data_IF_006143282751
#
_entry.id   IF_006143282751
#
_cell.length_a   1.000
_cell.length_b   1.000
_cell.length_c   1.000
_cell.angle_alpha   90.00
_cell.angle_beta   90.00
_cell.angle_gamma   90.00
#
_symmetry.space_group_name_H-M   'P 1'
#
loop_
_entity.id
_entity.type
_entity.pdbx_description
1 polymer ?
#
# COMPACT_ATOMS: atom_id res chain seq x y z
N UNK A 1 2.03 29.49 38.04
CA UNK A 1 1.70 29.93 39.37
C UNK A 1 -0.39 29.20 39.24
N UNK A 2 -0.87 28.82 40.10
CA UNK A 2 -2.15 28.51 40.14
C UNK A 2 -2.96 27.16 39.21
N UNK A 3 -2.89 26.32 39.68
CA UNK A 3 -3.56 25.03 39.62
C UNK A 3 -4.61 24.65 40.24
N UNK A 4 -5.96 24.50 40.32
CA UNK A 4 -6.93 24.67 41.28
C UNK A 4 -6.99 23.12 40.80
N UNK A 5 -6.50 22.11 41.93
CA UNK A 5 -7.22 21.00 42.66
C UNK A 5 -8.77 20.47 42.91
N UNK A 6 -9.82 20.49 42.37
CA UNK A 6 -10.86 19.68 42.73
C UNK A 6 -10.60 18.61 43.61
N UNK A 7 -10.80 18.54 45.13
CA UNK A 7 -10.88 16.90 46.03
C UNK A 7 -12.42 16.52 45.64
N UNK A 8 -12.44 15.30 45.30
CA UNK A 8 -13.94 14.78 45.67
C UNK A 8 -13.44 13.54 46.97
N UNK A 9 -13.91 13.95 47.99
CA UNK A 9 -14.03 13.13 49.48
C UNK A 9 -14.82 11.75 48.84
N UNK A 10 -14.14 10.78 48.94
CA UNK A 10 -15.02 9.39 49.09
C UNK A 10 -13.83 8.60 50.02
N UNK A 11 -13.54 8.29 51.16
CA UNK A 11 -12.97 7.78 51.83
C UNK A 11 -12.95 6.69 52.02
N UNK A 12 -12.46 5.61 51.30
CA UNK A 12 -12.61 3.68 51.32
C UNK A 12 -10.91 3.72 50.62
N UNK A 13 -10.52 3.04 51.72
CA UNK A 13 -9.59 2.15 52.48
C UNK A 13 -9.64 0.94 51.16
N UNK A 14 -9.21 0.43 50.17
CA UNK A 14 -9.45 -1.18 49.54
C UNK A 14 -7.66 -1.30 49.03
N UNK A 15 -7.21 -2.37 50.02
CA UNK A 15 -6.42 -3.12 49.76
C UNK A 15 -5.84 -3.42 49.06
N UNK A 16 -4.65 -3.67 48.61
CA UNK A 16 -3.74 -4.20 47.20
C UNK A 16 -4.16 -5.47 47.68
N UNK A 17 -4.80 -6.19 46.33
CA UNK A 17 -4.62 -7.61 46.05
C UNK A 17 -3.91 -7.70 44.73
N UNK A 18 -2.44 -7.89 44.55
CA UNK A 18 -2.13 -9.17 43.12
C UNK A 18 -2.84 -9.77 42.41
N UNK A 19 -3.44 -9.79 41.58
CA UNK A 19 -3.45 -11.46 40.73
C UNK A 19 -3.38 -11.09 38.85
N UNK A 20 -2.16 -11.78 38.69
CA UNK A 20 -2.30 -12.46 37.38
C UNK A 20 -3.51 -12.39 36.69
N UNK A 21 -2.72 -12.01 34.87
CA UNK A 21 -3.64 -12.36 34.29
C UNK A 21 -3.52 -13.44 33.45
N UNK A 22 -3.90 -14.55 33.45
CA UNK A 22 -4.17 -15.81 32.58
C UNK A 22 -5.29 -15.41 31.47
N UNK A 23 -4.90 -16.29 29.97
CA UNK A 23 -5.60 -15.56 28.99
C UNK A 23 -6.27 -16.85 29.05
N UNK A 24 -7.86 -16.23 29.72
CA UNK A 24 -8.80 -16.84 29.18
C UNK A 24 -9.67 -17.11 27.41
N UNK A 25 -9.22 -18.58 27.11
CA UNK A 25 -9.69 -18.59 26.05
C UNK A 25 -10.69 -19.63 26.10
N UNK A 26 -12.02 -19.58 25.53
CA UNK A 26 -12.84 -20.02 25.69
C UNK A 26 -13.69 -21.71 24.88
N UNK A 27 -13.28 -22.75 25.52
CA UNK A 27 -13.79 -23.70 24.99
C UNK A 27 -14.58 -24.85 25.64
N UNK A 28 -15.44 -24.10 24.83
CA UNK A 28 -16.83 -25.19 25.92
C UNK A 28 -18.04 -25.56 24.76
N UNK A 29 -17.27 -26.46 24.36
CA UNK A 29 -17.83 -27.77 23.94
C UNK A 29 -17.30 -29.23 23.98
N UNK A 30 -17.58 -29.42 25.25
CA UNK A 30 -17.80 -30.73 25.94
C UNK A 30 -18.99 -31.61 26.31
N UNK A 31 -19.72 -31.75 25.53
CA UNK A 31 -20.59 -32.75 25.98
C UNK A 31 -21.08 -34.01 24.90
N UNK A 32 -20.02 -34.35 24.52
CA UNK A 32 -20.20 -35.81 23.84
C UNK A 32 -19.08 -36.90 24.28
N UNK A 33 -18.68 -37.10 25.62
CA UNK A 33 -17.58 -37.73 25.71
C UNK A 33 -17.50 -38.31 27.26
N UNK A 34 -19.07 -39.46 26.89
CA UNK A 34 -19.11 -40.73 28.09
C UNK A 34 -19.95 -41.92 27.35
N UNK A 35 -19.49 -42.60 25.79
CA UNK A 35 -19.81 -43.57 25.61
C UNK A 35 -18.92 -44.71 25.01
N UNK A 36 -17.48 -43.97 24.86
CA UNK A 36 -16.57 -44.77 24.04
C UNK A 36 -15.25 -45.55 24.51
N UNK A 37 -15.21 -44.90 25.89
CA UNK A 37 -14.43 -45.27 26.94
C UNK A 37 -14.06 -46.84 27.22
N UNK A 38 -14.10 -47.57 26.38
CA UNK A 38 -14.06 -49.28 26.82
C UNK A 38 -13.41 -49.97 25.31
N UNK A 39 -12.15 -49.26 24.31
CA UNK A 39 -11.54 -49.83 23.22
C UNK A 39 -10.39 -49.13 22.97
N UNK A 40 -9.50 -49.02 24.28
CA UNK A 40 -8.01 -49.10 24.43
C UNK A 40 -7.09 -50.03 24.84
N UNK A 41 -6.82 -51.04 23.95
CA UNK A 41 -6.31 -51.91 25.11
C UNK A 41 -4.88 -52.45 24.18
N UNK A 42 -5.45 -52.90 22.61
CA UNK A 42 -4.13 -53.71 21.89
C UNK A 42 -3.75 -53.34 20.56
N UNK A 43 -3.26 -51.33 20.57
CA UNK A 43 -2.31 -51.24 20.03
C UNK A 43 -1.36 -50.59 20.53
N UNK A 44 -0.67 -50.88 21.43
CA UNK A 44 1.02 -50.34 22.18
C UNK A 44 2.10 -51.33 21.14
N UNK A 45 2.86 -50.86 20.84
CA UNK A 45 4.46 -51.42 20.57
C UNK A 45 4.65 -51.14 18.89
N UNK A 46 4.35 -50.23 18.40
CA UNK A 46 5.24 -49.62 17.13
C UNK A 46 5.13 -48.70 16.43
N UNK A 47 5.79 -47.35 17.22
CA UNK A 47 5.63 -46.38 16.72
C UNK A 47 6.51 -45.29 17.47
N UNK A 48 8.18 -45.52 18.21
CA UNK A 48 8.87 -44.70 18.82
C UNK A 48 10.27 -44.57 17.80
N UNK A 49 10.02 -44.36 16.54
CA UNK A 49 11.54 -43.86 16.55
C UNK A 49 11.29 -42.65 14.99
N UNK A 50 10.46 -41.54 15.38
CA UNK A 50 10.20 -40.55 14.30
C UNK A 50 10.83 -39.14 15.28
N UNK A 51 11.41 -39.08 16.68
CA UNK A 51 11.91 -37.79 16.60
C UNK A 51 13.18 -38.00 15.60
N UNK A 52 12.70 -37.45 14.53
CA UNK A 52 13.95 -37.38 13.78
C UNK A 52 13.97 -35.94 13.78
N UNK A 53 14.80 -35.07 14.26
CA UNK A 53 15.57 -33.74 13.71
C UNK A 53 14.25 -32.82 12.91
N UNK A 54 13.62 -32.67 14.15
CA UNK A 54 13.17 -30.81 13.76
C UNK A 54 14.82 -30.52 12.95
N UNK A 55 14.79 -29.85 12.01
CA UNK A 55 15.86 -29.57 11.98
C UNK A 55 15.89 -27.79 12.41
N UNK A 56 16.61 -27.82 13.30
CA UNK A 56 16.86 -26.51 14.15
C UNK A 56 17.71 -25.54 12.52
N UNK A 57 16.86 -25.77 11.42
CA UNK A 57 17.08 -24.29 10.60
C UNK A 57 17.80 -23.50 10.54
N UNK A 58 18.94 -22.61 10.73
CA UNK A 58 19.46 -21.67 11.11
C UNK A 58 18.60 -20.78 10.15
N UNK A 59 17.59 -20.49 10.39
CA UNK A 59 16.29 -19.36 9.28
C UNK A 59 17.48 -18.10 9.70
N UNK A 60 17.65 -17.40 8.52
CA UNK A 60 18.69 -16.42 8.30
C UNK A 60 17.69 -15.37 8.60
N UNK A 61 17.39 -15.29 9.91
CA UNK A 61 16.43 -14.45 10.29
C UNK A 61 17.27 -13.22 10.77
N UNK A 62 17.20 -11.99 10.27
CA UNK A 62 18.37 -10.66 10.70
C UNK A 62 17.94 -10.73 12.50
N UNK A 63 19.34 -10.50 13.40
CA UNK A 63 19.04 -9.85 14.69
C UNK A 63 17.89 -9.22 14.90
N UNK A 64 18.18 -8.11 15.95
CA UNK A 64 16.92 -7.70 16.89
C UNK A 64 16.94 -6.49 15.52
N UNK A 65 15.55 -5.86 15.22
CA UNK A 65 15.47 -4.96 14.33
C UNK A 65 15.23 -3.71 15.26
N UNK A 66 15.73 -2.94 15.19
CA UNK A 66 15.55 -1.06 15.69
C UNK A 66 14.67 -0.11 14.95
N UNK A 67 13.11 -0.44 15.44
CA UNK A 67 12.80 0.49 14.59
C UNK A 67 12.77 2.00 15.07
N UNK A 68 12.91 3.48 14.33
CA UNK A 68 13.00 4.52 14.34
C UNK A 68 11.99 4.97 13.82
N UNK A 69 10.82 6.21 14.07
CA UNK A 69 10.15 7.15 13.11
C UNK A 69 11.17 8.63 13.45
N UNK A 70 11.13 8.86 11.96
CA UNK A 70 11.68 10.10 12.04
C UNK A 70 10.33 11.36 11.82
N UNK A 71 10.21 12.09 13.52
CA UNK A 71 9.80 13.13 13.43
C UNK A 71 10.07 13.66 14.75
N UNK A 72 10.39 15.10 14.55
CA UNK A 72 10.18 16.23 14.68
C UNK A 72 10.57 17.87 13.85
N UNK A 73 10.42 17.90 12.55
CA UNK A 73 10.62 19.31 12.51
C UNK A 73 9.66 19.92 11.60
N UNK A 74 8.44 18.40 10.71
CA UNK A 74 7.68 19.01 9.81
C UNK A 74 6.01 18.73 10.31
N UNK A 75 5.63 18.06 11.38
CA UNK A 75 4.51 17.63 12.05
C UNK A 75 4.22 16.57 11.52
N UNK A 76 4.64 15.63 11.01
CA UNK A 76 4.41 14.91 10.27
C UNK A 76 3.89 13.34 10.67
N UNK A 77 2.47 13.02 10.74
CA UNK A 77 1.96 12.00 11.42
C UNK A 77 2.73 10.25 11.73
N UNK A 78 3.30 10.26 13.17
CA UNK A 78 3.74 8.96 13.42
C UNK A 78 2.88 7.87 13.12
N UNK A 79 3.59 6.59 12.35
CA UNK A 79 2.98 5.32 11.68
C UNK A 79 2.25 4.77 13.29
N UNK A 80 1.33 3.92 13.39
CA UNK A 80 0.67 3.28 14.54
C UNK A 80 1.80 2.20 14.92
N UNK A 81 1.85 2.32 16.45
CA UNK A 81 3.00 1.07 16.81
C UNK A 81 2.59 0.00 16.35
N UNK A 82 1.46 -0.77 16.22
CA UNK A 82 0.89 -2.21 15.51
C UNK A 82 1.31 -2.21 14.11
N UNK A 83 1.78 -0.90 13.54
CA UNK A 83 2.16 -0.99 11.92
C UNK A 83 3.86 -1.03 12.30
N UNK A 84 4.61 -0.45 13.16
CA UNK A 84 5.65 -0.53 13.14
C UNK A 84 6.49 -1.84 13.38
N UNK A 85 5.96 -1.94 14.60
CA UNK A 85 6.10 -4.02 15.28
C UNK A 85 6.12 -4.62 13.66
N UNK A 86 4.77 -4.45 13.41
CA UNK A 86 4.69 -5.45 11.85
C UNK A 86 5.61 -5.53 10.49
N UNK A 87 6.06 -4.24 10.40
CA UNK A 87 7.00 -4.13 9.73
C UNK A 87 8.41 -4.58 10.16
N UNK A 88 8.48 -4.25 11.32
CA UNK A 88 10.02 -4.70 11.97
C UNK A 88 9.97 -6.25 11.87
N UNK A 89 9.18 -7.04 12.34
CA UNK A 89 8.47 -8.55 11.99
C UNK A 89 8.68 -8.71 10.87
N UNK A 90 8.42 -8.18 9.65
CA UNK A 90 9.07 -8.36 8.44
C UNK A 90 9.95 -8.43 7.86
N UNK A 91 10.89 -7.04 8.49
CA UNK A 91 12.03 -6.97 8.11
C UNK A 91 12.89 -8.03 9.15
N UNK A 92 12.77 -8.35 9.68
CA UNK A 92 13.50 -9.59 10.59
C UNK A 92 13.23 -10.92 9.97
N UNK A 93 11.98 -11.28 9.26
CA UNK A 93 12.23 -12.27 9.34
C UNK A 93 12.70 -12.75 7.27
N UNK A 94 12.58 -11.46 6.51
CA UNK A 94 12.41 -11.62 5.25
C UNK A 94 13.56 -10.44 4.61
N UNK A 95 14.60 -9.61 5.60
CA UNK A 95 15.53 -8.53 5.77
C UNK A 95 16.39 -9.08 4.58
N UNK A 96 17.11 -10.57 5.09
CA UNK A 96 17.97 -11.26 4.17
C UNK A 96 17.96 -11.44 2.79
N UNK A 97 16.91 -11.24 2.06
CA UNK A 97 16.52 -11.56 1.18
C UNK A 97 17.34 -10.12 -0.17
N UNK A 98 17.35 -8.98 0.63
CA UNK A 98 18.63 -7.96 0.45
C UNK A 98 20.07 -8.43 0.32
N UNK A 99 21.05 -7.37 -0.33
CA UNK A 99 22.40 -7.22 0.36
C UNK A 99 22.24 -6.53 1.25
N UNK A 100 23.12 -6.59 2.39
CA UNK A 100 23.62 -5.80 2.91
C UNK A 100 23.97 -4.44 2.49
N UNK A 101 23.36 -3.53 3.84
CA UNK A 101 23.44 -1.96 3.28
C UNK A 101 21.93 -1.07 3.72
N UNK A 102 22.27 -0.18 2.80
CA UNK A 102 20.67 0.94 3.28
C UNK A 102 19.46 0.96 1.53
N UNK A 103 18.39 0.93 2.37
CA UNK A 103 17.62 0.18 1.10
C UNK A 103 16.71 1.20 1.52
N UNK A 104 15.90 1.68 0.40
CA UNK A 104 14.82 2.65 0.20
C UNK A 104 13.56 2.56 -0.34
N UNK A 105 12.48 2.29 0.30
CA UNK A 105 11.40 1.62 -0.05
C UNK A 105 9.79 3.10 -0.08
N UNK A 106 9.46 3.72 -1.54
CA UNK A 106 8.67 4.35 -1.34
C UNK A 106 6.98 3.69 -1.45
N UNK A 107 6.56 3.85 -0.29
CA UNK A 107 4.90 2.68 -0.24
C UNK A 107 3.89 3.71 -0.57
N UNK A 108 3.08 3.63 -1.33
CA UNK A 108 1.57 4.45 -1.30
C UNK A 108 0.29 3.02 -1.09
N UNK A 109 -0.60 4.12 -0.03
CA UNK A 109 -1.47 3.63 0.41
C UNK A 109 -2.66 4.40 0.05
N UNK A 110 -3.54 3.96 -1.09
CA UNK A 110 -5.05 3.96 -1.70
C UNK A 110 -6.31 3.93 -0.28
N UNK A 111 -6.76 5.20 -0.23
CA UNK A 111 -7.55 4.58 0.94
C UNK A 111 -8.83 5.17 0.18
N UNK A 112 -10.29 4.39 0.17
CA UNK A 112 -11.48 4.96 -0.29
C UNK A 112 -12.35 6.45 0.97
N UNK A 113 -13.46 7.11 0.32
CA UNK A 113 -13.48 7.53 1.72
C UNK A 113 -14.81 7.34 2.36
N UNK A 114 -14.40 5.82 2.57
CA UNK A 114 -15.04 4.92 4.02
C UNK A 114 -14.28 4.59 4.78
N UNK A 115 -12.83 4.96 4.53
CA UNK A 115 -11.45 4.23 5.10
C UNK A 115 -11.02 2.96 4.96
N UNK A 116 -11.06 2.43 3.58
CA UNK A 116 -11.24 0.75 3.20
C UNK A 116 -10.00 1.30 2.24
N UNK A 117 -8.93 -0.08 2.71
CA UNK A 117 -7.44 0.35 1.59
C UNK A 117 -8.14 -0.72 0.44
N UNK A 118 -8.17 0.52 -0.59
CA UNK A 118 -8.38 -0.07 -2.09
C UNK A 118 -6.88 -0.58 -2.81
N UNK A 119 -5.78 -0.27 -2.19
CA UNK A 119 -4.98 -0.36 -2.94
C UNK A 119 -3.60 -0.39 -1.97
N UNK A 120 -2.34 -0.96 -2.37
CA UNK A 120 -1.10 -0.73 -1.55
C UNK A 120 0.14 -1.12 -2.17
N UNK A 121 0.87 -0.25 -2.97
CA UNK A 121 1.93 -0.58 -3.66
C UNK A 121 3.33 -0.05 -2.75
N UNK A 122 4.17 -0.88 -3.21
CA UNK A 122 5.25 -0.13 -2.83
C UNK A 122 6.82 -0.31 -4.15
N UNK A 123 6.84 0.89 -4.27
CA UNK A 123 8.54 0.85 -5.48
C UNK A 123 9.37 0.38 -4.47
N UNK A 124 10.55 -0.14 -5.46
CA UNK A 124 11.96 -0.08 -5.17
C UNK A 124 12.24 -1.97 -4.79
N UNK A 125 11.34 -2.49 -4.44
CA UNK A 125 11.21 -3.73 -3.76
C UNK A 125 11.87 -4.64 -5.35
N UNK A 126 13.52 -4.85 -4.97
CA UNK A 126 14.04 -5.87 -6.42
C UNK A 126 13.29 -7.56 -6.10
N UNK A 127 12.84 -7.70 -7.23
CA UNK A 127 12.37 -9.15 -7.52
C UNK A 127 12.94 -10.15 -6.56
N UNK A 128 14.55 -10.08 -6.42
CA UNK A 128 14.38 -11.39 -5.26
C UNK A 128 14.24 -10.73 -3.69
N UNK A 129 13.53 -9.56 -3.54
CA UNK A 129 13.03 -9.64 -1.86
C UNK A 129 11.32 -9.83 -2.04
N UNK A 130 10.60 -10.77 -2.70
CA UNK A 130 9.33 -10.51 -3.14
C UNK A 130 8.28 -11.01 -2.10
N UNK A 131 9.37 -11.96 -1.18
CA UNK A 131 8.56 -12.14 0.67
C UNK A 131 8.76 -10.85 1.54
N UNK A 132 9.58 -10.10 1.45
CA UNK A 132 9.76 -8.83 1.92
C UNK A 132 8.51 -7.99 1.48
N UNK A 133 8.66 -8.16 0.62
CA UNK A 133 7.05 -7.10 -0.22
C UNK A 133 6.04 -7.28 0.17
N UNK A 134 5.93 -8.65 -0.21
CA UNK A 134 4.64 -9.37 -0.18
C UNK A 134 3.92 -9.25 1.80
N UNK A 135 4.83 -9.30 2.39
CA UNK A 135 4.72 -9.33 4.01
C UNK A 135 4.24 -7.54 4.36
N UNK A 136 5.11 -6.83 3.82
CA UNK A 136 5.29 -5.62 4.21
C UNK A 136 4.14 -4.66 3.48
N UNK A 137 3.23 -5.23 2.54
CA UNK A 137 1.88 -4.60 1.76
C UNK A 137 1.42 -5.28 2.72
N UNK A 138 1.18 -6.75 3.39
CA UNK A 138 0.30 -7.19 4.65
C UNK A 138 0.24 -6.42 5.71
N UNK A 139 1.51 -5.87 5.94
CA UNK A 139 1.75 -4.83 7.55
C UNK A 139 0.83 -3.66 7.21
N UNK A 140 1.22 -2.64 6.14
CA UNK A 140 0.40 -1.95 5.22
C UNK A 140 -0.78 -1.69 5.34
N UNK A 141 -1.48 -3.14 4.43
CA UNK A 141 -2.68 -2.69 4.37
C UNK A 141 -3.47 -2.89 6.15
N UNK A 142 -3.30 -3.74 6.87
CA UNK A 142 -3.55 -4.08 7.81
C UNK A 142 -3.77 -2.41 9.31
N UNK A 143 -2.83 -1.51 8.34
CA UNK A 143 -2.78 -0.38 9.36
C UNK A 143 -3.78 0.21 9.63
N UNK A 144 -4.20 0.74 11.04
CA UNK A 144 -5.14 1.49 11.31
C UNK A 144 -5.19 2.99 10.78
N UNK A 145 -5.99 3.55 10.53
CA UNK A 145 -6.40 4.71 9.87
C UNK A 145 -6.81 6.04 10.84
N UNK A 146 -5.83 6.62 11.27
CA UNK A 146 -6.80 7.56 11.87
C UNK A 146 -7.92 8.85 11.54
N UNK A 147 -8.99 7.98 12.00
CA UNK A 147 -10.43 8.99 11.41
C UNK A 147 -10.08 10.41 11.52
N UNK A 148 -9.26 11.30 11.92
CA UNK A 148 -9.37 12.73 11.95
C UNK A 148 -8.75 13.04 10.74
N UNK A 149 -7.44 12.75 10.38
CA UNK A 149 -6.91 12.94 8.86
C UNK A 149 -7.83 12.60 7.83
N UNK A 150 -8.30 11.33 7.71
CA UNK A 150 -9.30 10.46 6.73
C UNK A 150 -10.25 11.51 6.37
N UNK A 151 -11.56 11.67 7.72
CA UNK A 151 -12.56 12.67 7.65
C UNK A 151 -11.52 14.31 6.92
N UNK A 152 -10.76 15.36 7.18
CA UNK A 152 -10.43 16.36 6.32
C UNK A 152 -9.87 15.60 5.07
N UNK A 153 -9.28 14.77 4.24
CA UNK A 153 -8.75 14.11 3.15
C UNK A 153 -9.86 14.63 2.51
N UNK A 154 -11.03 13.81 2.87
CA UNK A 154 -12.66 13.32 2.32
C UNK A 154 -13.05 14.74 2.10
N UNK A 155 -13.62 15.80 3.13
CA UNK A 155 -13.95 17.07 2.92
C UNK A 155 -12.71 17.56 1.66
N UNK A 156 -11.49 17.33 1.93
CA UNK A 156 -10.74 18.37 0.59
C UNK A 156 -11.69 17.84 -0.72
N UNK A 157 -11.61 16.31 -1.05
CA UNK A 157 -11.66 15.36 -2.09
C UNK A 157 -12.89 16.47 -2.88
N UNK A 158 -14.04 16.12 -1.73
CA UNK A 158 -15.40 16.54 -1.83
C UNK A 158 -15.63 18.15 -2.04
N UNK A 159 -14.61 18.59 -2.11
CA UNK A 159 -14.64 19.99 -2.09
C UNK A 159 -14.24 19.98 -3.79
N UNK A 160 -13.04 19.79 -3.43
CA UNK A 160 -12.15 19.74 -5.15
C UNK A 160 -13.52 19.15 -6.28
N UNK A 161 -14.27 18.10 -6.30
CA UNK A 161 -15.19 18.03 -6.78
C UNK A 161 -16.13 19.04 -7.15
N UNK A 162 -16.66 19.40 -5.87
CA UNK A 162 -18.03 20.07 -6.05
C UNK A 162 -17.29 21.70 -7.19
N UNK A 163 -16.23 21.93 -7.01
CA UNK A 163 -15.37 22.92 -7.55
C UNK A 163 -14.04 22.56 -8.05
N UNK A 164 -13.91 22.02 -9.37
CA UNK A 164 -12.87 21.67 -9.96
C UNK A 164 -12.53 23.09 -10.73
N UNK A 165 -10.97 22.84 -10.19
CA UNK A 165 -10.26 23.40 -10.73
C UNK A 165 -10.22 23.70 -12.60
N UNK A 166 -9.92 24.90 -13.22
CA UNK A 166 -10.10 24.97 -14.69
C UNK A 166 -9.22 24.54 -15.10
N UNK A 167 -8.06 23.81 -14.98
CA UNK A 167 -7.71 22.67 -15.43
C UNK A 167 -8.23 21.23 -15.29
N UNK A 168 -8.35 20.60 -14.47
CA UNK A 168 -9.47 19.70 -14.00
C UNK A 168 -11.08 19.37 -15.07
N UNK A 169 -11.41 20.64 -14.97
CA UNK A 169 -12.17 20.61 -16.04
C UNK A 169 -11.96 20.33 -17.34
N UNK A 170 -11.19 21.15 -17.96
CA UNK A 170 -10.28 20.77 -19.52
C UNK A 170 -9.92 19.07 -19.59
N UNK A 171 -9.88 18.21 -18.41
CA UNK A 171 -10.03 16.95 -18.47
C UNK A 171 -10.71 15.75 -17.84
N UNK A 172 -12.14 16.51 -17.59
CA UNK A 172 -12.98 15.77 -17.30
C UNK A 172 -13.99 15.38 -18.07
N UNK A 173 -13.40 15.34 -19.78
CA UNK A 173 -13.64 14.92 -21.24
C UNK A 173 -12.55 13.89 -21.34
N UNK A 174 -11.03 13.45 -20.69
CA UNK A 174 -10.74 12.53 -21.14
C UNK A 174 -10.69 11.40 -19.95
N UNK A 175 -10.75 9.98 -19.95
CA UNK A 175 -11.27 8.68 -19.40
C UNK A 175 -10.19 8.27 -18.45
N UNK A 176 -8.55 9.23 -19.35
CA UNK A 176 -7.43 8.67 -18.24
C UNK A 176 -7.53 9.82 -17.27
N UNK A 177 -8.17 10.32 -16.65
CA UNK A 177 -7.87 11.08 -15.77
C UNK A 177 -8.49 10.92 -14.28
N UNK A 178 -7.07 9.98 -13.78
CA UNK A 178 -7.74 9.77 -12.04
C UNK A 178 -7.71 11.22 -11.55
N UNK A 179 -8.84 11.49 -10.77
CA UNK A 179 -8.76 12.48 -9.97
C UNK A 179 -7.50 12.31 -8.81
N UNK A 180 -6.46 13.34 -8.22
CA UNK A 180 -5.62 13.09 -8.27
C UNK A 180 -5.76 13.08 -6.67
N UNK A 181 -5.31 11.92 -5.84
CA UNK A 181 -6.24 11.73 -4.62
C UNK A 181 -5.49 12.76 -3.36
N UNK A 182 -6.54 13.31 -2.24
CA UNK A 182 -5.65 13.77 -1.43
C UNK A 182 -4.65 13.29 -0.14
N UNK A 183 -3.79 13.06 -0.20
CA UNK A 183 -2.74 12.94 0.37
C UNK A 183 -2.94 13.38 1.92
N UNK A 184 -3.57 12.29 2.73
CA UNK A 184 -3.59 12.84 4.13
C UNK A 184 -2.13 12.29 5.46
N UNK A 185 -1.56 11.17 5.46
CA UNK A 185 -0.18 10.95 6.03
C UNK A 185 0.69 10.97 4.83
N UNK A 186 1.83 11.43 5.23
CA UNK A 186 3.39 11.10 4.99
C UNK A 186 3.75 10.79 6.13
N UNK A 187 4.60 9.57 6.17
CA UNK A 187 5.95 8.92 7.11
C UNK A 187 6.58 8.27 6.89
N UNK A 188 7.89 8.64 7.59
CA UNK A 188 9.08 7.89 7.69
C UNK A 188 9.58 6.66 8.63
N UNK A 189 9.66 5.69 8.22
CA UNK A 189 10.05 4.46 9.44
C UNK A 189 11.76 4.19 8.71
N UNK A 190 12.55 3.86 9.60
CA UNK A 190 13.52 3.71 9.81
C UNK A 190 14.03 2.26 10.58
N UNK A 191 14.10 1.67 9.74
CA UNK A 191 14.37 -0.24 10.60
C UNK A 191 15.61 -0.95 10.15
N UNK A 192 16.17 -0.92 11.78
CA UNK A 192 17.96 -0.83 11.45
C UNK A 192 18.15 -2.08 12.11
N UNK A 193 19.19 -3.43 11.04
CA UNK A 193 19.04 -4.55 11.89
C UNK A 193 20.85 -4.69 11.53
N UNK A 194 21.70 -4.80 12.18
CA UNK A 194 22.79 -5.47 12.15
C UNK A 194 23.57 -4.29 10.84
N UNK A 195 24.05 -5.37 10.23
CA UNK A 195 24.18 -4.51 8.54
C UNK A 195 23.53 -3.74 7.62
N UNK A 196 21.96 -3.90 7.78
CA UNK A 196 21.03 -3.86 6.91
C UNK A 196 20.28 -1.98 7.27
N UNK A 197 19.76 -1.38 7.00
CA UNK A 197 19.48 -0.22 6.70
C UNK A 197 18.10 0.21 5.92
N UNK A 198 16.81 -0.28 6.60
CA UNK A 198 15.20 0.12 4.87
C UNK A 198 14.85 1.41 5.89
N UNK A 199 14.49 2.14 4.91
CA UNK A 199 13.52 3.35 4.88
C UNK A 199 12.94 3.06 4.47
N UNK A 200 11.65 3.17 4.96
CA UNK A 200 10.19 2.82 4.24
C UNK A 200 9.60 4.63 4.21
N UNK A 201 9.33 5.08 3.05
CA UNK A 201 8.14 6.17 3.21
C UNK A 201 6.72 5.65 2.96
N UNK A 202 6.01 6.37 3.64
CA UNK A 202 4.39 5.42 3.61
C UNK A 202 3.34 6.96 3.34
N UNK A 203 3.19 6.55 2.51
CA UNK A 203 2.00 7.90 1.81
C UNK A 203 0.56 7.55 2.09
N UNK A 204 0.02 8.17 2.44
CA UNK A 204 -1.63 7.59 3.03
C UNK A 204 -2.48 8.68 1.46
N UNK A 205 -2.87 8.19 0.73
CA UNK A 205 -3.78 8.73 -0.22
C UNK A 205 -5.08 8.34 -0.17
N UNK A 206 -6.28 9.55 0.06
CA UNK A 206 -7.44 9.51 0.52
C UNK A 206 -8.15 9.62 -1.56
N UNK A 207 -8.72 8.51 -1.96
CA UNK A 207 -8.83 8.83 -3.61
C UNK A 207 -10.69 8.37 -3.65
N UNK A 208 -11.00 8.83 -4.59
CA UNK A 208 -12.20 8.71 -5.35
C UNK A 208 -12.91 7.21 -5.63
N UNK A 209 -14.03 6.75 -5.17
CA UNK A 209 -14.37 5.51 -5.74
C UNK A 209 -14.81 5.77 -7.40
N UNK A 210 -14.71 6.70 -8.03
CA UNK A 210 -14.31 6.81 -9.30
C UNK A 210 -13.07 6.40 -9.44
N UNK A 211 -12.19 6.96 -9.04
CA UNK A 211 -10.67 6.66 -9.52
C UNK A 211 -10.37 5.17 -9.00
N UNK A 212 -11.04 4.28 -8.36
CA UNK A 212 -10.77 2.61 -8.40
C UNK A 212 -11.28 2.01 -9.46
N UNK A 213 -11.93 2.16 -10.25
CA UNK A 213 -12.19 2.12 -11.37
C UNK A 213 -11.54 2.49 -12.59
N UNK A 214 -11.14 3.78 -12.78
CA UNK A 214 -9.72 4.10 -13.32
C UNK A 214 -8.34 3.52 -12.56
N UNK A 215 -7.74 3.29 -11.92
CA UNK A 215 -7.16 2.47 -10.89
C UNK A 215 -6.98 0.98 -11.56
N UNK A 216 -8.39 0.22 -11.56
CA UNK A 216 -8.19 -1.12 -11.99
C UNK A 216 -8.44 -1.40 -13.37
N UNK A 217 -8.67 -0.20 -14.26
CA UNK A 217 -8.76 -0.04 -15.57
C UNK A 217 -7.64 0.22 -15.99
N UNK A 218 -6.29 0.56 -15.13
CA UNK A 218 -5.61 0.88 -15.66
C UNK A 218 -4.26 -0.27 -15.20
N UNK A 219 -4.90 -0.89 -14.48
CA UNK A 219 -4.44 -2.54 -14.33
C UNK A 219 -4.60 -3.29 -14.96
N UNK A 220 -5.42 -3.64 -15.68
CA UNK A 220 -6.00 -4.33 -16.56
C UNK A 220 -5.39 -3.73 -18.03
N UNK A 221 -4.78 -2.77 -18.28
CA UNK A 221 -3.95 -2.34 -19.25
C UNK A 221 -3.08 -3.00 -19.78
N UNK A 222 -2.68 -3.43 -20.65
CA UNK A 222 -1.14 -4.06 -20.67
C UNK A 222 0.02 -3.33 -20.67
N UNK A 223 1.31 -3.55 -20.63
CA UNK A 223 2.17 -2.78 -20.40
C UNK A 223 2.71 -2.14 -21.45
N UNK A 224 2.39 -2.27 -23.01
CA UNK A 224 2.33 -1.54 -23.91
C UNK A 224 1.08 -0.27 -23.85
N UNK A 225 0.23 -0.15 -23.80
CA UNK A 225 -0.57 0.34 -23.48
C UNK A 225 -0.44 1.75 -22.63
N UNK A 226 0.75 1.17 -21.38
CA UNK A 226 1.38 2.57 -20.32
C UNK A 226 2.00 3.29 -21.28
N UNK A 227 2.72 2.22 -22.24
CA UNK A 227 3.76 2.77 -23.04
C UNK A 227 3.62 3.86 -24.04
N UNK A 228 2.48 3.56 -24.68
CA UNK A 228 1.51 4.37 -25.68
C UNK A 228 0.55 5.46 -24.99
N UNK A 229 0.84 5.38 -23.61
CA UNK A 229 -0.26 6.57 -23.04
C UNK A 229 0.81 7.57 -22.57
N UNK A 230 2.26 7.00 -22.18
CA UNK A 230 2.92 7.92 -22.05
C UNK A 230 3.66 8.89 -23.14
N UNK A 231 3.15 8.40 -23.88
CA UNK A 231 4.03 8.81 -25.51
C UNK A 231 3.00 9.89 -26.34
N UNK A 232 1.66 9.36 -25.71
CA UNK A 232 0.42 10.20 -25.71
C UNK A 232 0.93 11.39 -25.03
N UNK A 233 0.85 11.53 -23.85
CA UNK A 233 1.05 12.49 -22.99
C UNK A 233 2.06 13.34 -23.95
N UNK A 234 3.42 13.15 -23.60
CA UNK A 234 4.76 13.65 -24.05
C UNK A 234 4.37 14.54 -25.86
N UNK A 235 3.32 13.35 -26.61
CA UNK A 235 3.00 14.31 -27.65
C UNK A 235 2.42 15.41 -27.66
N UNK A 236 1.35 15.35 -26.78
CA UNK A 236 0.43 16.33 -27.05
C UNK A 236 0.24 17.65 -25.92
N UNK A 237 1.71 17.53 -25.44
CA UNK A 237 2.95 18.92 -24.55
C UNK A 237 3.67 19.27 -25.94
N UNK A 238 3.87 18.76 -27.11
CA UNK A 238 5.14 18.86 -28.37
C UNK A 238 4.00 19.88 -29.17
N UNK A 239 4.66 20.48 -30.38
CA UNK A 239 3.84 20.80 -31.12
C UNK A 239 2.75 20.25 -32.42
N UNK A 240 3.05 19.03 -31.88
CA UNK A 240 2.31 17.99 -32.54
C UNK A 240 1.04 17.87 -31.97
N UNK A 241 0.51 18.12 -30.73
CA UNK A 241 -0.55 18.37 -29.71
C UNK A 241 -1.39 19.11 -30.42
N UNK A 242 -0.86 20.26 -31.18
CA UNK A 242 -1.65 21.57 -32.05
C UNK A 242 -2.34 20.71 -33.22
N UNK A 243 -1.49 19.82 -33.73
CA UNK A 243 -1.70 19.52 -35.81
C UNK A 243 -2.73 19.01 -35.16
N UNK A 244 -3.74 19.45 -36.69
CA UNK A 244 -5.40 18.32 -36.54
C UNK A 244 -5.01 17.21 -36.96
N UNK A 245 -5.89 16.28 -36.46
CA UNK A 245 -5.95 14.71 -37.00
C UNK A 245 -7.38 14.41 -38.25
N UNK A 246 -7.32 13.49 -38.12
CA UNK A 246 -8.41 12.83 -39.42
C UNK A 246 -9.84 13.22 -39.13
N UNK A 247 -10.34 13.45 -38.13
CA UNK A 247 -11.32 13.97 -37.62
C UNK A 247 -11.57 15.57 -37.20
N UNK A 248 -12.31 16.63 -37.22
CA UNK A 248 -12.59 17.76 -36.71
C UNK A 248 -12.80 17.78 -35.55
N UNK A 249 -11.92 18.47 -34.93
CA UNK A 249 -11.60 18.29 -33.48
C UNK A 249 -10.52 17.58 -32.62
N UNK A 250 -9.89 16.36 -33.37
CA UNK A 250 -8.96 15.27 -32.81
C UNK A 250 -7.21 16.16 -33.43
N UNK A 251 -6.76 15.85 -32.21
CA UNK A 251 -5.71 16.04 -32.62
C UNK A 251 -4.29 14.96 -33.42
N UNK A 252 -3.02 15.01 -33.88
CA UNK A 252 -2.68 14.22 -34.70
C UNK A 252 -2.05 13.17 -33.39
N UNK A 253 -1.37 13.82 -32.34
CA UNK A 253 -1.27 12.80 -31.02
C UNK A 253 -2.22 11.78 -30.93
N UNK A 254 -3.51 11.76 -31.29
CA UNK A 254 -4.71 11.04 -30.42
C UNK A 254 -4.79 10.05 -31.60
N UNK A 255 -4.75 10.04 -32.87
CA UNK A 255 -3.96 9.35 -34.22
C UNK A 255 -3.69 8.81 -33.74
N UNK A 256 -2.22 8.86 -32.99
CA UNK A 256 -1.28 8.48 -33.03
C UNK A 256 -1.25 6.66 -32.16
N UNK A 257 -1.79 7.78 -30.91
CA UNK A 257 -2.01 6.89 -30.12
C UNK A 257 -3.11 5.73 -29.89
N UNK A 258 -3.87 5.54 -31.52
CA UNK A 258 -5.12 4.82 -31.42
C UNK A 258 -4.38 3.98 -32.12
N UNK A 259 -3.48 4.10 -32.95
CA UNK A 259 -2.31 2.99 -33.90
C UNK A 259 -1.82 2.53 -33.21
N UNK A 260 -1.16 3.27 -31.48
CA UNK A 260 0.12 2.04 -30.98
C UNK A 260 -0.75 1.49 -30.45
N UNK A 261 0.40 0.25 -31.02
CA UNK A 261 0.07 -1.35 -30.25
C UNK A 261 1.29 -1.79 -29.36
N UNK A 262 0.91 -3.24 -29.05
CA UNK A 262 2.34 -3.85 -28.60
C UNK A 262 3.77 -3.61 -29.18
N UNK A 263 3.99 -3.01 -30.71
CA UNK A 263 4.86 -3.17 -31.21
C UNK A 263 5.38 -1.30 -31.11
N UNK A 264 4.89 -0.55 -29.56
CA UNK A 264 4.69 0.59 -29.58
C UNK A 264 4.33 1.65 -30.09
N UNK A 265 4.97 2.65 -30.01
CA UNK A 265 4.27 3.95 -30.22
C UNK A 265 4.94 4.08 -31.94
N UNK A 266 3.96 4.18 -32.81
CA UNK A 266 4.19 4.43 -34.52
C UNK A 266 5.01 5.53 -35.22
N UNK A 267 5.94 5.39 -35.95
CA UNK A 267 6.46 6.03 -36.81
C UNK A 267 5.84 7.50 -37.12
N UNK A 268 4.66 7.10 -37.67
CA UNK A 268 3.73 7.52 -38.79
C UNK A 268 2.09 6.89 -38.43
N UNK A 269 1.46 7.95 -39.49
CA UNK A 269 0.39 7.35 -39.67
C UNK A 269 -0.13 8.29 -40.87
N UNK A 270 -0.91 7.59 -41.46
CA UNK A 270 -2.29 7.89 -42.61
C UNK A 270 -3.54 8.54 -42.46
N UNK A 271 -3.22 10.26 -42.62
CA UNK A 271 -4.52 10.98 -41.95
C UNK A 271 -5.24 10.88 -43.44
N UNK A 272 -5.23 11.02 -44.79
CA UNK A 272 -5.91 10.87 -45.72
C UNK A 272 -5.48 9.80 -47.17
N UNK A 273 -6.43 9.70 -48.20
CA UNK A 273 -5.37 8.66 -48.87
C UNK A 273 -4.08 8.95 -49.54
N UNK A 274 -3.66 10.34 -49.59
CA UNK A 274 -2.64 10.96 -50.02
C UNK A 274 -1.44 11.47 -49.12
N UNK A 275 -2.33 11.23 -47.85
CA UNK A 275 -1.49 12.41 -46.33
C UNK A 275 -0.69 10.93 -45.61
N UNK A 276 0.29 11.22 -45.69
CA UNK A 276 0.90 10.64 -44.81
C UNK A 276 1.74 11.43 -43.54
N UNK A 277 1.63 11.45 -42.28
CA UNK A 277 1.86 12.32 -41.05
C UNK A 277 2.74 11.55 -40.02
N UNK A 278 3.93 12.42 -39.49
CA UNK A 278 4.87 11.61 -38.55
C UNK A 278 4.03 11.76 -37.42
N UNK A 279 4.64 10.80 -36.37
CA UNK A 279 4.09 10.92 -34.76
C UNK A 279 5.52 10.82 -34.38
N UNK A 280 6.37 11.05 -34.68
CA UNK A 280 7.58 11.77 -33.91
C UNK A 280 7.48 12.73 -34.10
N UNK A 281 7.58 12.80 -31.83
CA UNK A 281 7.77 14.75 -31.84
C UNK A 281 9.24 14.67 -31.00
N UNK A 282 10.29 15.65 -32.14
CA UNK A 282 11.45 16.11 -31.16
C UNK A 282 11.48 17.45 -30.57
#
# INVERSE_FOLDING_TARGET
>A
MQTRFSTDGDGRAKTAENLTCPCAYDDDQVVTMYRHLRTVAAMGLLGATTIGLTQLGCTSRLGPVHAKQTTPWLGRPELPDVTVARAADCVAEYGTQLEPGYHKFDSKVLVDEDGDKEDVTIDDIPNTAYDLGACMRNALRAMPIAEQPLREGVHILKNRREQPSAAERSLMGSPAVVVAGVTIVVSELVLEAGAYTFLFAVTVEVVDRAAKDAIEALRRRRPWENECQKKLNECLLSPLGSQWGDVHGTSRCVMCFKRCDKNGWPSGIKIDDDVYATCQYQ
#
